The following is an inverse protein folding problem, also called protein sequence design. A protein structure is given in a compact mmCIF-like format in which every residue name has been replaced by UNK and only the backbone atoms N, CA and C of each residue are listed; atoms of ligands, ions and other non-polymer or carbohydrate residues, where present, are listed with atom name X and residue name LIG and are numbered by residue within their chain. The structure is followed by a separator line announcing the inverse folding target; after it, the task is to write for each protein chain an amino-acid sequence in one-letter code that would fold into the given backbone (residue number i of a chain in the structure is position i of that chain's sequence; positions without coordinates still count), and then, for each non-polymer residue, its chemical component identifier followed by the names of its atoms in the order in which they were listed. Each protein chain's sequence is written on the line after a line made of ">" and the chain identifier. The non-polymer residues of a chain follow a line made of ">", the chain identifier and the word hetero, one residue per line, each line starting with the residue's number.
data_IF_627178357379
#
_entry.id   IF_627178357379
#
_cell.length_a   1.000
_cell.length_b   1.000
_cell.length_c   1.000
_cell.angle_alpha   90.00
_cell.angle_beta   90.00
_cell.angle_gamma   90.00
#
_symmetry.space_group_name_H-M   'P 1'
#
loop_
_entity.id
_entity.type
_entity.pdbx_description
1 polymer ?
#
# COMPACT_ATOMS: atom_id res chain seq x y z
N UNK A 1 21.25 -21.18 -1.80
CA UNK A 1 20.60 -19.95 -0.91
C UNK A 1 19.53 -20.18 0.03
N UNK A 2 18.36 -20.24 -0.11
CA UNK A 2 17.60 -20.53 0.63
C UNK A 2 18.04 -22.22 1.98
N UNK A 3 18.60 -23.15 1.56
CA UNK A 3 19.10 -23.88 2.51
C UNK A 3 19.96 -23.18 3.59
N UNK A 4 20.71 -22.40 3.02
CA UNK A 4 21.94 -21.63 4.27
C UNK A 4 20.69 -20.30 5.47
N UNK A 5 20.23 -19.78 4.13
CA UNK A 5 19.07 -19.18 5.01
C UNK A 5 18.47 -20.06 6.38
N UNK A 6 17.83 -21.08 5.00
CA UNK A 6 17.09 -22.00 7.01
C UNK A 6 17.74 -22.49 7.80
N UNK A 7 18.97 -23.28 7.19
CA UNK A 7 19.82 -23.40 8.52
C UNK A 7 20.23 -22.30 9.35
N UNK A 8 20.59 -21.10 8.97
CA UNK A 8 20.94 -19.94 10.10
C UNK A 8 20.06 -19.88 10.79
N UNK A 9 18.08 -19.81 10.58
CA UNK A 9 16.88 -19.77 11.11
C UNK A 9 16.98 -20.99 11.74
N UNK A 10 17.28 -22.07 11.71
CA UNK A 10 17.05 -23.59 12.16
C UNK A 10 18.38 -23.66 14.09
N UNK A 11 19.54 -23.28 13.27
CA UNK A 11 20.47 -23.11 14.36
C UNK A 11 19.40 -21.93 15.42
N UNK A 12 19.23 -20.88 14.95
CA UNK A 12 19.20 -19.53 15.50
C UNK A 12 17.89 -19.84 16.46
N UNK A 13 16.55 -20.30 16.31
CA UNK A 13 15.75 -20.82 16.37
C UNK A 13 15.80 -22.04 17.93
N UNK A 14 16.67 -22.77 17.71
CA UNK A 14 17.39 -23.45 19.27
C UNK A 14 18.16 -22.90 19.97
N UNK A 15 18.94 -21.92 20.06
CA UNK A 15 20.16 -20.65 20.56
C UNK A 15 19.17 -20.63 21.89
N UNK A 16 20.02 -20.89 23.19
CA UNK A 16 19.38 -19.61 23.86
C UNK A 16 20.29 -18.82 24.11
N UNK A 17 20.25 -17.25 24.93
CA UNK A 17 21.12 -16.45 25.25
C UNK A 17 22.57 -16.45 25.27
N UNK A 18 23.07 -17.67 26.28
CA UNK A 18 24.47 -17.78 26.53
C UNK A 18 25.10 -18.51 24.79
N UNK A 19 24.36 -19.52 23.60
CA UNK A 19 24.33 -19.59 22.80
C UNK A 19 25.23 -18.83 21.70
N UNK A 20 23.99 -17.63 21.63
CA UNK A 20 24.09 -16.41 21.11
C UNK A 20 25.14 -15.69 21.39
N UNK A 21 25.45 -15.53 22.99
CA UNK A 21 26.46 -14.89 23.14
C UNK A 21 28.14 -15.58 22.80
N UNK A 22 27.98 -16.88 22.71
CA UNK A 22 28.50 -18.08 22.08
C UNK A 22 29.27 -17.71 21.08
N UNK A 23 28.47 -17.68 19.73
CA UNK A 23 28.43 -17.55 18.78
C UNK A 23 28.85 -16.04 18.48
N UNK A 24 28.56 -14.93 18.98
CA UNK A 24 28.92 -13.65 18.52
C UNK A 24 30.14 -13.70 18.87
N UNK A 25 30.58 -14.23 20.15
CA UNK A 25 31.91 -14.33 20.40
C UNK A 25 33.16 -14.81 19.63
N UNK A 26 32.52 -16.22 18.94
CA UNK A 26 33.09 -16.57 17.99
C UNK A 26 33.38 -15.94 16.52
N UNK A 27 32.14 -15.34 16.32
CA UNK A 27 32.39 -14.46 14.90
C UNK A 27 33.04 -13.17 15.30
N UNK A 28 33.13 -12.32 16.11
CA UNK A 28 33.79 -11.88 16.60
C UNK A 28 35.86 -11.82 16.73
N UNK A 29 35.93 -13.19 17.03
CA UNK A 29 37.35 -13.58 16.90
C UNK A 29 37.59 -13.38 15.01
N UNK A 30 37.14 -13.69 14.34
CA UNK A 30 37.12 -14.30 12.88
C UNK A 30 37.44 -12.79 11.77
N UNK A 31 38.69 -13.23 11.21
CA UNK A 31 39.02 -12.67 9.78
C UNK A 31 38.12 -12.54 9.06
N UNK A 32 37.21 -11.46 8.72
CA UNK A 32 36.60 -11.56 7.43
C UNK A 32 37.22 -11.26 6.00
N UNK A 33 38.56 -10.80 5.90
CA UNK A 33 38.92 -10.20 4.60
C UNK A 33 39.49 -12.28 4.61
N UNK A 34 40.29 -12.97 5.08
CA UNK A 34 40.48 -14.11 4.73
C UNK A 34 39.57 -15.33 4.41
N UNK A 35 37.89 -15.02 4.79
CA UNK A 35 36.76 -15.85 4.63
C UNK A 35 36.75 -15.69 3.09
N UNK A 36 36.15 -16.69 2.73
CA UNK A 36 35.47 -16.96 1.19
C UNK A 36 33.89 -16.21 1.50
N UNK A 37 33.40 -15.89 -0.14
CA UNK A 37 32.01 -15.33 0.21
C UNK A 37 30.94 -15.91 0.42
N UNK A 38 31.39 -17.41 0.82
CA UNK A 38 30.33 -18.15 0.90
C UNK A 38 30.13 -18.48 2.87
N UNK A 39 31.06 -18.25 3.22
CA UNK A 39 31.00 -18.09 5.06
C UNK A 39 31.00 -16.84 5.32
N UNK A 40 31.38 -15.55 4.36
CA UNK A 40 30.65 -14.39 4.90
C UNK A 40 29.32 -14.45 4.32
N UNK A 41 28.85 -15.15 3.53
CA UNK A 41 27.04 -14.99 4.06
C UNK A 41 26.29 -15.35 4.53
N UNK A 42 27.18 -17.13 5.24
CA UNK A 42 26.90 -17.92 6.16
C UNK A 42 26.76 -16.91 7.73
N UNK A 43 28.40 -16.08 8.19
CA UNK A 43 28.18 -15.02 8.99
C UNK A 43 27.07 -14.04 9.13
N UNK A 44 26.97 -13.94 8.18
CA UNK A 44 25.71 -12.44 8.06
C UNK A 44 24.46 -12.88 8.21
N UNK A 45 24.06 -13.72 7.50
CA UNK A 45 22.61 -14.60 8.02
C UNK A 45 22.51 -14.76 9.37
N UNK A 46 23.54 -15.65 9.88
CA UNK A 46 23.79 -15.35 11.61
C UNK A 46 23.81 -14.39 11.99
N UNK A 47 24.01 -13.42 11.85
CA UNK A 47 23.92 -12.15 12.41
C UNK A 47 22.68 -11.52 12.22
N UNK A 48 22.16 -11.93 11.32
CA UNK A 48 20.54 -11.03 10.86
C UNK A 48 19.89 -11.81 11.84
N UNK A 49 19.59 -13.37 11.74
CA UNK A 49 18.62 -14.16 12.45
C UNK A 49 19.25 -13.65 13.88
N UNK A 50 19.87 -13.67 14.38
CA UNK A 50 20.55 -13.58 16.05
C UNK A 50 19.85 -11.92 16.20
N UNK A 51 19.95 -11.07 15.21
CA UNK A 51 19.24 -10.10 15.46
C UNK A 51 17.62 -9.40 15.39
N UNK A 52 16.94 -10.78 14.46
CA UNK A 52 15.53 -11.27 14.94
C UNK A 52 15.40 -11.43 15.97
N UNK A 53 15.82 -13.15 16.68
CA UNK A 53 15.68 -13.98 17.39
C UNK A 53 15.51 -12.76 18.99
N UNK A 54 17.02 -12.22 18.77
CA UNK A 54 17.10 -10.92 20.12
C UNK A 54 17.05 -9.58 19.94
N UNK A 55 15.98 -9.27 19.71
CA UNK A 55 15.60 -7.63 19.21
C UNK A 55 15.35 -7.17 20.35
N UNK A 56 16.07 -6.05 21.13
CA UNK A 56 15.97 -5.43 22.24
C UNK A 56 16.54 -5.93 23.15
N UNK A 57 17.27 -7.21 23.22
CA UNK A 57 18.17 -7.79 24.54
C UNK A 57 19.80 -6.97 24.09
N UNK A 58 20.64 -7.43 25.40
CA UNK A 58 21.77 -6.94 25.48
C UNK A 58 22.61 -7.43 24.50
N UNK A 59 22.68 -8.37 23.91
CA UNK A 59 23.26 -9.07 22.58
C UNK A 59 23.41 -7.90 21.38
N UNK A 60 22.24 -7.36 21.14
CA UNK A 60 22.39 -6.34 20.57
C UNK A 60 23.69 -5.13 20.28
N UNK A 61 24.09 -5.02 21.62
CA UNK A 61 25.21 -3.97 21.30
C UNK A 61 26.95 -4.92 20.76
N UNK A 62 26.66 -6.00 21.08
CA UNK A 62 28.00 -7.02 20.73
C UNK A 62 27.57 -7.42 19.13
N UNK A 63 26.52 -7.51 18.43
CA UNK A 63 26.19 -7.22 17.09
C UNK A 63 26.43 -5.89 16.32
N UNK A 64 26.35 -4.70 16.86
CA UNK A 64 26.52 -3.82 16.79
C UNK A 64 27.99 -3.35 17.01
N UNK A 65 28.74 -3.61 18.04
CA UNK A 65 30.34 -4.12 17.68
C UNK A 65 31.13 -4.40 16.26
N UNK A 66 30.45 -5.92 16.07
CA UNK A 66 30.91 -6.46 15.12
C UNK A 66 30.66 -5.53 13.43
N UNK A 67 29.97 -5.12 13.23
CA UNK A 67 29.13 -4.22 12.54
C UNK A 67 30.51 -3.04 12.34
N UNK A 68 30.23 -2.73 13.42
CA UNK A 68 31.66 -1.26 13.53
C UNK A 68 33.05 -1.58 12.90
N UNK A 69 33.32 -2.73 13.42
CA UNK A 69 34.59 -3.26 12.91
C UNK A 69 34.81 -3.69 11.48
N UNK A 70 33.02 -4.18 10.78
CA UNK A 70 33.34 -4.40 9.09
C UNK A 70 33.73 -3.63 8.85
N UNK A 71 32.81 -1.92 8.96
CA UNK A 71 32.64 -0.84 8.60
C UNK A 71 33.72 -0.24 8.23
N UNK A 72 34.48 -0.17 9.64
CA UNK A 72 35.92 0.58 10.05
C UNK A 72 36.66 0.34 8.50
N UNK A 73 37.05 -0.78 8.69
CA UNK A 73 37.70 -2.00 8.09
C UNK A 73 37.69 -1.75 6.54
N UNK A 74 36.38 -1.60 5.82
CA UNK A 74 36.11 -1.29 4.78
C UNK A 74 35.86 -2.93 3.60
N UNK A 75 35.40 -4.25 4.60
CA UNK A 75 35.53 -5.12 3.87
C UNK A 75 34.82 -5.44 2.72
N UNK A 76 33.69 -4.79 3.34
CA UNK A 76 32.51 -5.04 2.45
C UNK A 76 33.37 -4.84 0.85
N UNK A 77 34.12 -3.61 0.77
CA UNK A 77 34.47 -3.88 -1.11
C UNK A 77 34.57 -5.01 -1.69
N UNK A 78 35.05 -5.72 -0.86
CA UNK A 78 35.43 -7.26 -1.69
C UNK A 78 34.42 -8.10 -1.64
N UNK A 79 33.06 -7.87 -1.52
CA UNK A 79 31.77 -8.61 -1.26
C UNK A 79 31.24 -8.45 -2.37
N UNK A 80 30.63 -9.96 -2.73
CA UNK A 80 29.82 -9.48 -3.83
C UNK A 80 28.59 -9.13 -3.44
N UNK A 81 27.74 -8.41 -4.32
CA UNK A 81 26.41 -7.94 -4.19
C UNK A 81 25.42 -8.55 -3.20
N UNK A 82 24.89 -9.55 -3.29
CA UNK A 82 24.24 -10.59 -2.41
C UNK A 82 24.83 -10.08 -1.32
N UNK A 83 25.94 -10.62 -0.84
CA UNK A 83 26.83 -10.43 1.14
C UNK A 83 26.87 -8.93 1.15
N UNK A 84 26.46 -8.00 0.41
CA UNK A 84 26.58 -6.19 0.33
C UNK A 84 24.77 -5.82 0.99
N UNK A 85 24.16 -6.86 0.03
CA UNK A 85 23.08 -6.57 0.29
C UNK A 85 22.30 -7.19 1.63
N UNK A 86 22.77 -8.22 2.01
CA UNK A 86 22.88 -8.71 3.74
C UNK A 86 23.08 -7.69 4.64
N UNK A 87 24.29 -7.08 4.07
CA UNK A 87 24.82 -6.62 5.04
C UNK A 87 24.29 -5.21 5.04
N UNK A 88 23.85 -4.70 4.28
CA UNK A 88 22.45 -3.25 4.45
C UNK A 88 21.58 -3.95 5.03
N UNK A 89 21.24 -4.48 5.08
CA UNK A 89 19.84 -5.35 5.69
C UNK A 89 19.93 -5.58 7.00
N UNK A 90 20.90 -5.91 7.27
CA UNK A 90 21.67 -6.58 9.18
C UNK A 90 21.50 -4.91 9.72
N UNK A 91 22.51 -3.64 8.99
CA UNK A 91 22.60 -2.43 9.53
C UNK A 91 21.02 -1.89 9.58
N UNK A 92 20.15 -1.94 8.99
CA UNK A 92 19.22 -1.63 8.85
C UNK A 92 18.12 -2.53 10.31
N UNK A 93 17.81 -3.77 9.74
CA UNK A 93 17.82 -4.52 11.26
C UNK A 93 18.09 -4.29 12.56
N UNK A 94 19.61 -4.07 12.93
CA UNK A 94 20.14 -3.70 14.33
C UNK A 94 19.69 -2.03 14.44
N UNK A 95 19.26 -1.08 13.69
CA UNK A 95 18.75 0.48 13.54
C UNK A 95 20.39 0.97 13.98
N UNK A 96 21.42 -0.06 13.32
CA UNK A 96 22.49 0.83 13.18
C UNK A 96 22.31 2.35 12.56
N UNK A 97 22.91 2.93 12.79
CA UNK A 97 23.09 4.27 12.23
C UNK A 97 24.66 4.61 11.67
N UNK A 98 23.97 5.20 10.01
CA UNK A 98 24.93 5.29 9.08
C UNK A 98 25.01 6.66 8.26
N UNK A 99 25.90 7.11 7.50
CA UNK A 99 26.06 7.96 6.67
C UNK A 99 25.64 8.19 5.65
N UNK A 100 24.92 8.87 4.70
CA UNK A 100 24.42 8.83 3.03
C UNK A 100 26.13 8.94 2.62
N UNK A 101 27.44 9.49 3.18
CA UNK A 101 28.57 9.46 2.52
C UNK A 101 28.96 7.44 2.55
N UNK A 102 28.75 6.97 3.36
CA UNK A 102 28.22 5.60 4.05
C UNK A 102 27.59 4.74 2.84
N UNK A 103 26.57 5.31 2.70
CA UNK A 103 25.74 4.51 1.57
C UNK A 103 26.21 5.11 -0.07
N UNK A 104 26.90 6.10 -0.59
CA UNK A 104 27.19 6.63 -1.70
C UNK A 104 28.05 5.53 -2.06
N UNK A 105 29.03 4.85 -1.31
CA UNK A 105 29.87 3.73 -1.41
C UNK A 105 29.26 2.19 -2.30
N UNK A 106 28.20 2.30 -1.73
CA UNK A 106 27.15 1.14 -2.03
C UNK A 106 26.67 1.32 -3.75
N UNK A 107 26.46 2.78 -3.94
CA UNK A 107 25.87 3.19 -5.21
C UNK A 107 26.19 3.41 -6.29
N UNK A 108 27.63 3.60 -5.45
CA UNK A 108 28.38 3.46 -6.93
C UNK A 108 29.21 2.26 -7.52
N UNK A 109 28.98 1.19 -6.61
CA UNK A 109 29.32 0.09 -7.06
C UNK A 109 28.21 -0.39 -8.29
N UNK A 110 28.48 -1.96 -8.67
CA UNK A 110 27.55 -2.49 -9.99
C UNK A 110 26.38 -3.47 -9.31
N UNK A 111 26.55 -3.24 -7.70
CA UNK A 111 26.02 -3.99 -6.63
C UNK A 111 24.43 -3.37 -6.85
N UNK A 112 23.79 -4.15 -7.65
CA UNK A 112 22.22 -3.66 -8.14
C UNK A 112 21.43 -4.21 -6.61
N UNK A 113 21.35 -5.29 -5.78
CA UNK A 113 20.68 -5.79 -5.09
C UNK A 113 20.67 -4.82 -3.80
N UNK A 114 21.36 -4.06 -3.19
CA UNK A 114 21.93 -3.32 -2.70
C UNK A 114 20.98 -2.15 -2.31
N UNK A 115 19.97 -2.09 -3.91
CA UNK A 115 19.27 -0.49 -4.27
C UNK A 115 18.14 -0.92 -2.68
N UNK A 116 17.42 -1.72 -2.56
CA UNK A 116 15.96 -2.10 -2.14
C UNK A 116 16.70 -1.87 -0.78
N UNK A 117 17.87 -2.27 0.51
CA UNK A 117 18.10 -1.77 1.47
C UNK A 117 18.38 -0.68 1.60
N UNK A 118 19.28 0.07 0.98
CA UNK A 118 19.27 1.62 0.60
C UNK A 118 18.04 2.52 0.86
N UNK A 119 17.03 1.69 -0.41
CA UNK A 119 15.31 2.79 -0.39
C UNK A 119 14.73 2.71 0.80
N UNK A 120 15.00 1.47 1.85
CA UNK A 120 14.10 1.70 2.83
C UNK A 120 14.53 1.93 3.85
N UNK A 121 16.14 2.47 3.86
CA UNK A 121 16.94 3.19 5.03
C UNK A 121 16.56 4.55 4.91
N UNK A 122 16.16 4.97 3.16
CA UNK A 122 15.96 6.93 2.89
C UNK A 122 14.85 6.70 3.55
N UNK A 123 13.66 5.64 2.60
CA UNK A 123 12.25 5.86 3.42
C UNK A 123 11.94 6.02 5.18
N UNK A 124 12.62 5.33 5.82
CA UNK A 124 12.61 5.37 7.24
C UNK A 124 13.26 6.91 7.63
N UNK A 125 14.07 7.29 7.16
CA UNK A 125 14.91 8.89 7.71
C UNK A 125 13.65 9.99 6.95
N UNK A 126 13.15 9.28 6.16
CA UNK A 126 11.43 10.80 5.86
C UNK A 126 10.65 10.00 6.61
N UNK A 127 10.56 9.15 7.41
CA UNK A 127 9.21 8.75 8.38
C UNK A 127 9.49 9.28 9.48
N UNK A 128 10.63 9.09 10.08
CA UNK A 128 11.60 9.58 11.30
C UNK A 128 11.46 10.87 11.65
N UNK A 129 11.97 11.84 10.73
CA UNK A 129 12.00 13.27 10.54
C UNK A 129 10.59 13.88 10.57
N UNK A 130 9.64 12.99 10.66
CA UNK A 130 8.59 13.20 10.58
C UNK A 130 7.16 13.23 11.64
N UNK A 131 7.74 12.01 12.20
CA UNK A 131 7.57 11.90 13.47
C UNK A 131 7.65 12.47 14.50
N UNK A 132 8.92 12.99 14.65
CA UNK A 132 10.05 14.17 15.51
C UNK A 132 8.96 15.21 15.61
N UNK A 133 8.85 16.03 14.45
CA UNK A 133 8.19 16.91 14.13
C UNK A 133 7.12 17.02 14.87
N UNK A 134 6.11 16.44 14.81
CA UNK A 134 4.30 15.85 15.28
C UNK A 134 4.54 16.12 16.46
N UNK A 135 5.67 15.39 17.41
CA UNK A 135 5.60 15.38 18.58
C UNK A 135 6.47 16.77 19.26
N UNK A 136 7.50 17.13 18.64
CA UNK A 136 7.54 18.58 18.88
C UNK A 136 6.69 19.62 18.71
N UNK A 137 5.56 19.31 17.76
CA UNK A 137 4.65 20.63 17.21
C UNK A 137 3.25 20.36 18.90
N UNK A 138 2.98 19.36 19.12
CA UNK A 138 2.28 19.11 19.74
C UNK A 138 2.49 19.40 21.36
N UNK A 139 4.28 19.21 21.65
CA UNK A 139 4.67 19.68 23.04
C UNK A 139 4.75 20.89 22.84
N UNK A 140 4.88 21.73 21.80
CA UNK A 140 4.61 23.04 21.45
C UNK A 140 2.91 23.79 21.91
N UNK A 141 1.96 23.27 21.20
CA UNK A 141 0.82 22.86 21.79
C UNK A 141 0.22 22.85 23.42
N UNK A 142 0.93 21.84 23.58
CA UNK A 142 0.64 21.35 25.05
C UNK A 142 1.22 22.53 26.05
N UNK A 143 2.42 22.97 25.95
CA UNK A 143 2.98 24.27 26.59
C UNK A 143 2.09 25.81 26.34
N UNK A 144 1.41 25.78 25.03
CA UNK A 144 0.08 26.90 24.69
C UNK A 144 -0.86 27.08 25.60
N UNK A 145 -1.42 25.93 25.42
CA UNK A 145 -2.66 25.65 26.82
C UNK A 145 -4.05 25.87 25.59
N UNK A 146 -4.14 25.79 24.76
CA UNK A 146 -5.37 26.09 23.76
C UNK A 146 -6.26 25.03 23.43
N UNK A 147 -7.42 25.74 23.71
CA UNK A 147 -8.46 25.19 23.48
C UNK A 147 -8.84 24.33 21.90
N UNK A 148 -9.08 23.19 21.86
CA UNK A 148 -8.49 22.32 20.80
C UNK A 148 -9.65 22.24 19.60
N UNK A 149 -10.74 22.81 19.78
CA UNK A 149 -12.13 22.33 18.72
C UNK A 149 -12.31 22.87 17.51
N UNK A 150 -11.85 24.25 17.65
CA UNK A 150 -12.04 24.96 15.76
C UNK A 150 -10.91 25.37 15.23
N UNK A 151 -9.60 25.01 15.95
CA UNK A 151 -8.55 25.42 15.37
C UNK A 151 -7.67 24.45 14.33
N UNK A 152 -8.16 23.16 14.70
CA UNK A 152 -7.27 22.05 13.53
C UNK A 152 -7.40 22.26 11.53
N UNK A 153 -8.84 22.85 11.61
CA UNK A 153 -8.67 22.89 10.35
C UNK A 153 -8.20 24.07 9.54
N UNK A 154 -8.02 25.32 10.43
CA UNK A 154 -6.81 26.24 9.67
C UNK A 154 -5.70 26.26 9.94
N UNK A 155 -5.10 25.66 10.55
CA UNK A 155 -3.78 24.48 10.66
C UNK A 155 -3.12 23.84 9.79
N UNK A 156 -3.70 23.22 9.48
CA UNK A 156 -3.31 22.21 8.02
C UNK A 156 -2.75 23.14 7.11
N UNK A 157 -3.10 24.50 6.91
CA UNK A 157 -3.08 25.28 5.62
C UNK A 157 -1.68 26.18 5.94
N UNK A 158 -1.42 26.39 7.56
CA UNK A 158 -0.38 27.81 7.75
C UNK A 158 0.58 26.85 8.35
N UNK A 159 0.76 25.75 8.73
CA UNK A 159 2.32 25.04 8.97
C UNK A 159 2.66 23.97 7.63
N UNK A 160 3.12 24.76 6.29
CA UNK A 160 3.81 23.79 5.92
C UNK A 160 5.33 24.13 6.13
N UNK A 161 5.77 23.38 7.21
CA UNK A 161 7.13 23.32 7.96
C UNK A 161 7.93 22.52 7.03
N UNK A 162 8.34 23.11 5.79
CA UNK A 162 9.56 22.33 4.86
C UNK A 162 10.07 21.55 5.84
N UNK A 163 9.60 19.84 6.04
CA UNK A 163 10.73 18.55 6.31
C UNK A 163 11.77 18.23 5.02
N UNK A 164 13.17 18.58 5.65
CA UNK A 164 13.91 18.31 4.52
C UNK A 164 14.84 17.49 4.56
N UNK A 165 14.96 16.36 3.86
CA UNK A 165 15.66 15.31 3.98
C UNK A 165 17.09 15.37 3.65
N UNK A 166 17.89 15.18 4.68
CA UNK A 166 19.80 15.61 4.15
C UNK A 166 19.73 15.81 3.01
N UNK A 167 20.90 17.30 3.02
CA UNK A 167 20.83 17.04 1.21
C UNK A 167 22.04 16.62 0.81
N UNK A 168 22.76 15.36 1.68
CA UNK A 168 23.51 14.22 1.23
C UNK A 168 22.65 13.08 0.86
N UNK A 169 21.71 12.67 1.21
CA UNK A 169 20.72 11.65 1.46
C UNK A 169 19.68 12.53 0.04
N UNK A 170 19.20 13.63 -0.29
CA UNK A 170 18.66 13.88 -1.39
C UNK A 170 19.58 14.07 -2.82
N UNK A 171 20.77 14.06 -2.36
CA UNK A 171 22.02 13.62 -4.07
C UNK A 171 21.95 12.73 -3.77
N UNK A 172 22.51 11.50 -3.16
CA UNK A 172 21.98 9.92 -3.47
C UNK A 172 21.63 9.10 -4.19
N UNK A 173 19.76 10.25 -3.61
CA UNK A 173 18.85 10.05 -4.69
C UNK A 173 18.29 10.44 -5.88
N UNK A 174 19.07 11.67 -6.01
CA UNK A 174 19.00 12.20 -7.67
C UNK A 174 20.00 11.83 -8.45
N UNK A 175 21.18 11.52 -8.10
CA UNK A 175 22.15 11.09 -8.70
C UNK A 175 22.06 9.69 -9.22
N UNK A 176 20.96 8.49 -8.77
CA UNK A 176 21.06 7.03 -8.88
C UNK A 176 19.48 6.77 -9.05
N UNK A 177 18.89 6.31 -11.03
CA UNK A 177 17.43 6.14 -11.21
C UNK A 177 17.01 4.51 -10.32
N UNK A 178 18.09 3.67 -10.72
CA UNK A 178 17.87 2.33 -9.83
C UNK A 178 17.49 2.89 -8.72
N UNK A 179 17.84 3.26 -7.43
CA UNK A 179 18.08 3.56 -6.53
C UNK A 179 16.17 4.44 -6.16
N UNK A 180 16.11 5.46 -7.14
CA UNK A 180 14.75 6.00 -7.19
C UNK A 180 13.80 5.34 -7.75
N UNK A 181 13.83 3.92 -7.97
CA UNK A 181 12.74 3.23 -8.48
C UNK A 181 12.34 2.18 -7.38
N UNK A 182 13.66 1.58 -6.81
CA UNK A 182 13.14 1.18 -5.35
C UNK A 182 12.53 2.00 -4.04
N UNK A 183 13.36 3.60 -4.14
CA UNK A 183 12.52 4.15 -3.72
C UNK A 183 11.06 4.22 -3.38
N UNK A 184 10.42 4.79 -4.68
CA UNK A 184 9.25 4.94 -5.10
C UNK A 184 8.46 3.60 -4.56
N UNK A 185 9.03 2.35 -4.74
CA UNK A 185 8.13 1.07 -4.79
C UNK A 185 7.95 0.95 -3.06
N UNK A 186 9.36 0.92 -2.29
CA UNK A 186 9.46 1.34 -0.68
C UNK A 186 8.15 2.00 0.39
N UNK A 187 7.97 3.29 -0.91
CA UNK A 187 6.88 4.69 -0.57
C UNK A 187 5.64 3.91 -0.66
N UNK A 188 5.12 3.43 -1.92
CA UNK A 188 4.28 2.96 -2.74
C UNK A 188 3.58 1.55 -1.36
N UNK A 189 4.38 0.76 -1.27
CA UNK A 189 3.76 -0.04 -0.14
C UNK A 189 3.61 0.76 1.05
N UNK A 190 4.07 1.27 1.64
CA UNK A 190 3.85 2.01 3.05
C UNK A 190 2.54 2.89 3.21
N UNK A 191 1.99 2.07 4.47
CA UNK A 191 0.59 2.58 4.78
C UNK A 191 0.54 3.82 5.45
N UNK A 192 1.50 4.71 5.96
CA UNK A 192 2.05 5.31 7.05
C UNK A 192 2.32 6.34 6.20
N UNK A 193 2.98 6.50 5.14
CA UNK A 193 3.49 7.56 4.98
C UNK A 193 2.95 8.42 3.25
N UNK A 194 2.58 9.64 4.04
CA UNK A 194 2.31 10.96 3.33
C UNK A 194 3.32 12.01 2.66
N UNK A 195 3.20 12.01 1.07
CA UNK A 195 4.61 13.00 0.66
C UNK A 195 3.61 14.10 1.22
N UNK A 196 4.02 15.12 1.47
CA UNK A 196 3.78 16.16 2.43
C UNK A 196 5.24 17.11 2.35
N UNK A 197 5.81 16.83 1.90
CA UNK A 197 7.49 17.54 1.04
C UNK A 197 7.29 18.26 -0.11
N UNK A 198 7.19 19.54 -0.43
CA UNK A 198 7.34 20.18 -1.88
C UNK A 198 8.59 19.89 -2.67
N UNK A 199 9.55 19.29 -2.26
CA UNK A 199 10.68 18.94 -3.03
C UNK A 199 10.38 17.42 -3.01
N UNK A 200 9.95 16.49 -2.50
CA UNK A 200 9.38 15.39 -2.62
C UNK A 200 7.99 15.16 -3.86
N UNK A 201 7.25 16.24 -3.87
CA UNK A 201 6.48 16.17 -5.37
C UNK A 201 6.72 16.49 -6.36
N UNK A 202 8.05 17.67 -6.07
CA UNK A 202 8.49 18.06 -7.30
C UNK A 202 9.23 17.13 -8.34
N UNK A 203 9.98 16.04 -7.45
CA UNK A 203 10.31 14.88 -7.44
C UNK A 203 9.46 13.60 -8.49
N UNK A 204 8.63 13.48 -7.69
CA UNK A 204 7.58 12.66 -7.78
C UNK A 204 7.43 13.29 -9.71
N UNK A 205 6.38 14.95 -9.58
CA UNK A 205 6.08 15.09 -10.94
C UNK A 205 7.38 15.10 -12.16
N UNK A 206 9.04 15.20 -11.78
CA UNK A 206 10.02 15.33 -11.96
C UNK A 206 9.83 13.80 -12.73
N UNK A 207 9.94 12.44 -11.89
CA UNK A 207 10.10 11.15 -12.39
C UNK A 207 8.68 10.36 -12.91
N UNK A 208 7.63 11.23 -12.93
CA UNK A 208 6.66 10.70 -13.49
C UNK A 208 6.64 11.25 -15.33
N UNK A 209 7.17 12.48 -15.52
CA UNK A 209 7.37 12.54 -16.82
C UNK A 209 8.57 12.05 -17.29
N UNK A 210 9.23 11.69 -16.80
CA UNK A 210 10.90 11.35 -17.33
C UNK A 210 11.04 9.77 -17.12
N UNK A 211 10.86 9.14 -16.30
CA UNK A 211 10.85 7.54 -16.11
C UNK A 211 9.59 6.43 -16.44
N UNK A 212 10.35 5.17 -16.66
CA UNK A 212 9.35 4.46 -17.16
C UNK A 212 8.19 3.90 -16.41
N UNK A 213 7.08 3.16 -16.79
CA UNK A 213 5.47 2.92 -16.07
C UNK A 213 5.88 2.26 -14.66
N UNK A 214 6.80 1.65 -14.84
CA UNK A 214 7.38 1.10 -13.44
C UNK A 214 7.39 1.79 -12.10
N UNK A 215 8.09 2.99 -12.65
CA UNK A 215 8.23 4.03 -11.46
C UNK A 215 6.80 4.79 -11.32
N UNK A 216 6.16 5.34 -12.57
CA UNK A 216 4.55 5.88 -12.60
C UNK A 216 3.79 5.12 -11.67
N UNK A 217 3.80 3.96 -11.95
CA UNK A 217 2.93 2.67 -11.19
C UNK A 217 2.85 3.04 -9.73
N UNK A 218 3.95 2.89 -9.34
CA UNK A 218 4.44 3.44 -7.97
C UNK A 218 4.24 4.60 -7.14
N UNK A 219 4.55 5.15 -8.12
CA UNK A 219 4.22 7.20 -7.95
C UNK A 219 2.70 7.04 -7.90
N UNK A 220 1.50 6.71 -8.69
CA UNK A 220 0.19 6.72 -8.74
C UNK A 220 -0.26 5.98 -7.86
N UNK A 221 0.03 5.04 -7.28
CA UNK A 221 -0.84 4.00 -6.24
C UNK A 221 -0.21 5.02 -4.85
N UNK A 222 0.60 5.71 -4.76
CA UNK A 222 1.37 6.39 -3.17
C UNK A 222 0.08 7.42 -3.55
N UNK A 223 0.02 8.45 -4.65
CA UNK A 223 -0.69 9.33 -4.65
C UNK A 223 -2.59 8.50 -4.45
N UNK A 224 -3.04 7.66 -4.85
CA UNK A 224 -4.48 6.69 -4.70
C UNK A 224 -4.46 6.56 -3.00
N UNK A 225 -3.50 5.65 -2.87
CA UNK A 225 -3.62 5.37 -1.33
C UNK A 225 -3.80 6.81 -0.21
N UNK A 226 -3.09 7.96 -0.96
CA UNK A 226 -2.94 9.41 0.52
C UNK A 226 -4.33 9.38 0.64
N UNK A 227 -4.35 10.06 2.01
CA UNK A 227 -5.56 10.68 2.21
C UNK A 227 -5.53 11.64 2.61
N UNK A 228 -4.93 12.51 2.40
CA UNK A 228 -4.65 14.24 2.04
C UNK A 228 -5.16 14.33 0.29
N UNK A 229 -6.05 15.04 -0.11
CA UNK A 229 -6.39 15.76 -1.39
C UNK A 229 -5.06 16.38 -1.77
N UNK A 230 -3.85 15.22 -2.39
CA UNK A 230 -2.76 17.07 -2.69
C UNK A 230 -3.11 17.48 -3.86
N UNK A 231 -4.34 17.49 -4.30
CA UNK A 231 -5.12 19.00 -5.00
C UNK A 231 -4.89 20.25 -4.80
N UNK A 232 -3.89 20.64 -3.33
CA UNK A 232 -3.10 21.75 -3.18
C UNK A 232 -1.59 21.87 -3.63
N UNK A 233 -1.31 20.60 -3.78
CA UNK A 233 0.19 20.42 -3.48
C UNK A 233 1.09 20.06 -5.01
N UNK A 234 -0.23 19.46 -6.05
CA UNK A 234 0.30 19.37 -7.24
C UNK A 234 -0.26 20.41 -8.28
N UNK A 235 0.12 20.64 -8.91
CA UNK A 235 -0.01 21.37 -9.88
C UNK A 235 -1.43 20.31 -10.86
N UNK A 236 -2.30 20.90 -10.44
CA UNK A 236 -3.60 20.38 -10.76
C UNK A 236 -4.11 19.89 -12.26
N UNK A 237 -3.43 21.27 -13.29
CA UNK A 237 -3.70 20.94 -14.48
C UNK A 237 -2.77 20.40 -14.83
N UNK A 238 -1.63 20.22 -14.55
CA UNK A 238 -0.42 19.02 -15.23
C UNK A 238 -1.18 18.02 -14.77
N UNK A 239 -1.23 17.59 -13.42
CA UNK A 239 -1.73 16.48 -13.06
C UNK A 239 -2.86 15.50 -13.75
N UNK A 240 -3.18 16.38 -14.18
CA UNK A 240 -5.28 15.93 -14.72
C UNK A 240 -4.74 15.61 -16.62
N UNK A 241 -4.10 16.59 -17.07
CA UNK A 241 -3.41 16.27 -18.49
C UNK A 241 -2.40 15.04 -18.27
N UNK A 242 -1.49 15.07 -17.75
CA UNK A 242 -0.53 13.66 -17.55
C UNK A 242 -1.54 12.63 -17.48
N UNK A 243 -2.85 12.29 -16.72
CA UNK A 243 -3.50 11.64 -16.02
C UNK A 243 -4.70 11.19 -18.01
N UNK A 244 -5.30 12.05 -18.40
CA UNK A 244 -5.75 11.45 -19.61
C UNK A 244 -4.38 11.26 -20.94
N UNK A 245 -3.64 11.43 -20.93
CA UNK A 245 -2.47 10.69 -22.11
C UNK A 245 -1.98 9.89 -21.22
N UNK A 246 -2.13 9.22 -20.00
CA UNK A 246 -1.88 7.71 -19.49
C UNK A 246 -3.34 7.05 -20.05
N UNK A 247 -4.32 7.61 -20.19
CA UNK A 247 -5.45 6.88 -20.36
C UNK A 247 -5.94 6.50 -21.99
N UNK A 248 -5.19 7.66 -22.65
CA UNK A 248 -5.18 7.14 -24.00
C UNK A 248 -3.85 5.91 -24.48
N UNK A 249 -2.96 5.42 -23.48
CA UNK A 249 -1.62 4.57 -23.88
C UNK A 249 -2.60 3.31 -23.38
N UNK A 250 -2.21 1.88 -23.87
CA UNK A 250 -2.30 1.18 -23.81
C UNK A 250 -1.59 0.43 -22.41
N UNK A 251 -1.30 1.54 -21.66
CA UNK A 251 -0.02 1.04 -20.30
C UNK A 251 -0.86 0.17 -19.16
N UNK A 252 -0.18 -0.54 -18.32
CA UNK A 252 -0.64 -1.25 -17.53
C UNK A 252 -1.38 -0.30 -16.05
N UNK A 253 -0.57 1.02 -16.38
CA UNK A 253 -1.48 2.61 -15.49
C UNK A 253 -2.87 2.81 -15.69
N UNK A 254 -3.43 2.34 -17.15
CA UNK A 254 -4.67 3.46 -16.90
C UNK A 254 -5.48 3.38 -16.30
N UNK A 255 -5.61 1.68 -15.25
CA UNK A 255 -7.29 1.49 -14.64
C UNK A 255 -6.72 3.01 -13.29
N UNK A 256 -5.33 2.62 -12.70
CA UNK A 256 -4.84 3.87 -11.79
C UNK A 256 -4.80 4.87 -12.03
N UNK A 257 -4.72 5.79 -13.52
CA UNK A 257 -4.98 6.85 -14.23
C UNK A 257 -6.70 7.10 -13.80
N UNK A 258 -7.47 6.17 -14.08
CA UNK A 258 -8.98 7.05 -14.43
C UNK A 258 -9.43 6.44 -12.59
N UNK A 259 -8.93 5.75 -11.44
CA UNK A 259 -9.44 5.82 -10.27
C UNK A 259 -8.74 7.21 -9.63
N UNK A 260 -7.50 7.49 -10.10
CA UNK A 260 -6.88 9.10 -9.69
C UNK A 260 -7.93 10.19 -10.53
N UNK A 261 -8.09 10.16 -11.71
CA UNK A 261 -8.93 11.13 -11.65
C UNK A 261 -10.53 10.89 -11.22
N UNK A 262 -10.94 9.59 -10.84
CA UNK A 262 -11.94 9.93 -9.61
C UNK A 262 -12.10 10.71 -8.71
N UNK A 263 -10.57 10.23 -8.09
CA UNK A 263 -10.41 10.68 -6.81
C UNK A 263 -10.35 12.45 -6.89
N UNK A 264 -9.65 12.36 -8.02
CA UNK A 264 -9.02 14.02 -8.01
C UNK A 264 -10.97 15.29 -8.57
N UNK A 265 -11.35 14.50 -9.16
CA UNK A 265 -13.01 15.17 -9.63
C UNK A 265 -13.79 13.97 -10.00
N UNK A 266 -14.77 13.85 -8.73
CA UNK A 266 -15.86 13.37 -9.38
C UNK A 266 -16.68 12.54 -10.44
N UNK A 267 -16.72 14.07 -10.97
CA UNK A 267 -17.66 13.94 -12.48
C UNK A 267 -16.99 13.83 -13.85
N UNK A 268 -15.62 13.52 -13.41
CA UNK A 268 -14.68 13.33 -14.44
C UNK A 268 -14.56 11.31 -14.82
N UNK A 269 -15.60 10.35 -14.07
CA UNK A 269 -15.73 8.95 -14.07
C UNK A 269 -16.37 9.04 -16.06
N UNK A 270 -15.47 7.68 -16.31
CA UNK A 270 -16.40 7.05 -17.61
C UNK A 270 -17.06 6.15 -17.38
N UNK A 271 -18.41 5.74 -17.77
CA UNK A 271 -19.60 4.79 -17.43
C UNK A 271 -19.28 3.30 -18.00
N UNK A 272 -18.51 3.47 -19.49
CA UNK A 272 -18.26 2.36 -20.03
C UNK A 272 -16.75 1.90 -19.85
N UNK A 273 -15.72 2.93 -19.42
CA UNK A 273 -14.59 2.12 -18.89
C UNK A 273 -15.16 1.28 -17.16
N UNK A 274 -15.61 1.82 -16.20
CA UNK A 274 -16.39 1.37 -15.52
C UNK A 274 -17.31 -0.15 -15.35
N UNK A 275 -18.47 -0.23 -16.70
CA UNK A 275 -18.80 -0.75 -16.79
C UNK A 275 -18.02 -2.13 -17.30
N UNK A 276 -17.10 -2.11 -18.61
CA UNK A 276 -16.41 -2.73 -18.93
C UNK A 276 -15.19 -3.46 -17.78
N UNK A 277 -15.22 -2.75 -17.07
CA UNK A 277 -14.06 -3.25 -15.59
C UNK A 277 -15.02 -4.23 -14.76
N UNK A 278 -16.32 -3.77 -14.25
CA UNK A 278 -17.30 -5.06 -13.81
C UNK A 278 -17.63 -5.78 -14.29
N UNK A 279 -18.01 -5.82 -15.72
CA UNK A 279 -18.43 -7.34 -16.50
C UNK A 279 -17.13 -8.34 -16.60
N UNK A 280 -15.89 -8.01 -16.18
CA UNK A 280 -14.74 -8.55 -16.81
C UNK A 280 -14.38 -9.79 -15.94
N UNK A 281 -13.82 -10.45 -16.65
CA UNK A 281 -13.87 -11.92 -15.98
C UNK A 281 -12.90 -11.96 -15.23
N UNK A 282 -11.81 -10.93 -15.65
CA UNK A 282 -10.50 -11.30 -14.55
C UNK A 282 -11.15 -10.61 -12.96
N UNK A 283 -11.29 -11.26 -11.91
CA UNK A 283 -11.59 -10.74 -10.64
C UNK A 283 -10.50 -9.37 -10.27
N UNK A 284 -9.47 -9.18 -10.21
CA UNK A 284 -8.57 -8.05 -10.29
C UNK A 284 -8.91 -6.71 -10.73
N UNK A 285 -9.54 -6.92 -12.66
CA UNK A 285 -10.32 -5.85 -13.11
C UNK A 285 -11.49 -5.10 -12.13
N UNK A 286 -12.14 -6.38 -11.86
CA UNK A 286 -13.63 -6.73 -11.15
C UNK A 286 -13.31 -5.63 -9.93
N UNK A 287 -12.09 -6.22 -9.12
CA UNK A 287 -11.42 -5.22 -7.94
C UNK A 287 -11.01 -4.32 -8.18
N UNK A 288 -10.62 -3.47 -9.39
CA UNK A 288 -10.77 -2.38 -9.42
C UNK A 288 -12.19 -1.13 -9.40
N UNK A 289 -13.12 -2.00 -10.11
CA UNK A 289 -14.34 -1.62 -10.33
C UNK A 289 -14.82 -1.13 -9.01
N UNK A 290 -15.03 -2.27 -7.95
CA UNK A 290 -14.70 -2.06 -6.62
C UNK A 290 -14.36 -0.69 -5.67
N UNK A 291 -13.09 -0.70 -6.44
CA UNK A 291 -12.09 0.42 -5.55
C UNK A 291 -13.00 1.75 -6.34
N UNK A 292 -13.00 1.74 -7.91
CA UNK A 292 -13.89 3.39 -8.29
C UNK A 292 -15.39 3.43 -7.69
N UNK A 293 -16.00 2.23 -7.25
CA UNK A 293 -17.24 2.53 -6.72
C UNK A 293 -17.14 2.89 -5.27
N UNK A 294 -16.03 2.28 -4.15
CA UNK A 294 -16.07 3.39 -2.86
C UNK A 294 -15.59 4.56 -3.14
N UNK A 295 -14.84 5.14 -4.02
CA UNK A 295 -14.28 6.31 -4.27
C UNK A 295 -15.60 7.18 -4.70
N UNK A 296 -16.63 6.75 -5.45
CA UNK A 296 -17.91 7.29 -6.11
C UNK A 296 -18.92 7.40 -5.07
N UNK A 297 -19.20 6.43 -3.79
CA UNK A 297 -20.06 6.43 -2.67
C UNK A 297 -19.46 7.43 -2.07
N UNK A 298 -18.31 7.83 -1.57
CA UNK A 298 -17.70 8.45 -0.55
C UNK A 298 -18.14 9.65 -0.57
N UNK A 299 -18.55 10.99 -2.02
CA UNK A 299 -18.91 12.14 -2.08
C UNK A 299 -20.35 12.18 -2.55
N UNK A 300 -21.23 11.57 -2.49
CA UNK A 300 -22.26 12.52 -2.68
C UNK A 300 -23.72 11.05 -2.89
N UNK A 301 -24.71 11.79 -3.36
CA UNK A 301 -25.76 10.37 -3.98
C UNK A 301 -25.02 10.01 -5.33
N UNK A 302 -25.32 8.49 -6.01
CA UNK A 302 -25.55 8.21 -6.70
C UNK A 302 -26.21 8.49 -8.24
N UNK A 303 -25.94 8.63 -9.27
CA UNK A 303 -26.49 8.53 -10.34
C UNK A 303 -26.98 7.48 -10.82
N UNK A 304 -27.86 7.53 -11.61
CA UNK A 304 -28.60 6.13 -12.31
C UNK A 304 -27.05 5.30 -13.44
N UNK A 305 -26.18 5.92 -13.51
CA UNK A 305 -25.89 5.44 -14.13
C UNK A 305 -24.54 4.49 -13.30
N UNK A 306 -24.25 4.67 -11.64
CA UNK A 306 -23.67 4.27 -11.11
C UNK A 306 -24.72 3.27 -10.50
N UNK A 307 -25.49 3.49 -10.17
CA UNK A 307 -26.55 1.78 -10.05
C UNK A 307 -26.46 1.20 -11.00
N UNK A 308 -26.49 1.09 -12.05
CA UNK A 308 -26.21 0.40 -13.64
C UNK A 308 -24.99 -0.48 -12.91
N UNK A 309 -23.77 0.05 -12.79
CA UNK A 309 -22.78 -0.47 -12.55
C UNK A 309 -22.94 -1.69 -11.06
N UNK A 310 -23.61 -1.23 -9.96
CA UNK A 310 -23.70 -1.86 -8.80
C UNK A 310 -24.73 -2.70 -8.76
N UNK A 311 -25.16 -2.89 -9.87
CA UNK A 311 -26.44 -3.80 -10.14
C UNK A 311 -25.66 -5.17 -10.67
N UNK A 312 -24.69 -4.86 -11.80
CA UNK A 312 -23.52 -5.91 -12.20
C UNK A 312 -22.56 -6.15 -11.32
N UNK A 313 -22.16 -5.50 -10.35
CA UNK A 313 -21.31 -6.11 -9.66
C UNK A 313 -22.05 -6.99 -8.47
N UNK A 314 -23.29 -6.72 -8.05
CA UNK A 314 -24.03 -7.38 -7.11
C UNK A 314 -24.01 -8.97 -7.48
N UNK A 315 -24.37 -8.93 -9.42
CA UNK A 315 -24.50 -10.56 -9.92
C UNK A 315 -23.14 -10.78 -9.92
N UNK A 316 -22.01 -10.43 -9.84
CA UNK A 316 -20.75 -10.81 -10.32
C UNK A 316 -20.81 -12.33 -9.49
N UNK A 317 -20.04 -13.57 -10.62
CA UNK A 317 -19.62 -14.91 -9.99
C UNK A 317 -19.20 -14.87 -9.04
N UNK A 318 -18.10 -13.75 -9.10
CA UNK A 318 -16.80 -14.41 -7.71
C UNK A 318 -17.76 -13.15 -6.15
N UNK A 319 -17.63 -14.28 -5.31
CA UNK A 319 -18.36 -14.03 -4.35
C UNK A 319 -17.69 -13.02 -3.17
N UNK A 320 -16.24 -12.33 -3.51
CA UNK A 320 -15.65 -11.24 -2.70
C UNK A 320 -16.24 -9.92 -3.27
N UNK A 321 -16.43 -10.29 -4.18
CA UNK A 321 -17.03 -9.16 -5.71
C UNK A 321 -18.00 -8.60 -5.08
N UNK A 322 -18.67 -9.41 -5.29
CA UNK A 322 -19.92 -9.40 -4.56
C UNK A 322 -20.85 -9.05 -3.25
N UNK A 323 -19.82 -9.50 -2.48
CA UNK A 323 -20.50 -9.02 -0.94
C UNK A 323 -19.81 -7.48 -0.75
N UNK A 324 -18.67 -7.57 -1.44
CA UNK A 324 -17.86 -5.83 -0.68
C UNK A 324 -18.93 -5.07 -1.81
N UNK A 325 -19.14 -5.22 -3.20
CA UNK A 325 -20.10 -4.51 -3.39
C UNK A 325 -21.76 -4.14 -2.50
N UNK A 326 -22.11 -5.24 -1.78
CA UNK A 326 -22.80 -5.48 -1.20
C UNK A 326 -22.81 -4.71 -0.07
N UNK A 327 -21.72 -4.80 0.60
CA UNK A 327 -21.43 -3.78 1.77
C UNK A 327 -21.43 -2.38 1.41
N UNK A 328 -20.59 -2.07 0.36
CA UNK A 328 -20.66 -0.68 -0.05
C UNK A 328 -21.78 -0.15 -0.25
N UNK A 329 -22.86 -0.75 -0.41
CA UNK A 329 -23.97 -0.08 -0.95
C UNK A 329 -25.52 -0.46 0.29
N UNK A 330 -25.07 -1.25 1.03
CA UNK A 330 -26.02 -1.15 2.39
C UNK A 330 -26.48 -0.09 2.72
N UNK A 331 -25.85 0.92 3.23
CA UNK A 331 -25.95 1.82 3.97
C UNK A 331 -26.90 2.74 3.01
N UNK A 332 -26.92 2.63 1.71
CA UNK A 332 -27.88 3.36 1.20
C UNK A 332 -29.47 2.67 0.84
N UNK A 333 -29.87 1.54 1.50
CA UNK A 333 -30.98 1.04 2.06
C UNK A 333 -31.15 1.07 3.38
N UNK A 334 -30.25 0.75 4.36
CA UNK A 334 -30.71 0.70 5.49
C UNK A 334 -29.10 2.09 6.46
N UNK A 335 -29.04 2.32 6.81
CA UNK A 335 -28.05 3.36 7.37
C UNK A 335 -27.54 2.38 8.90
N UNK A 336 -28.28 1.71 9.50
CA UNK A 336 -28.04 1.08 10.57
C UNK A 336 -26.85 -0.55 10.28
N UNK A 337 -27.22 -1.32 9.09
CA UNK A 337 -26.99 -2.23 8.69
C UNK A 337 -25.86 -2.24 8.11
N UNK A 338 -24.85 -3.00 8.46
CA UNK A 338 -23.24 -3.10 8.31
C UNK A 338 -23.38 -3.71 7.08
N UNK A 339 -23.89 -4.71 5.97
CA UNK A 339 -24.29 -5.42 5.28
C UNK A 339 -25.40 -5.80 5.06
N UNK A 340 -26.21 -5.69 3.88
CA UNK A 340 -27.29 -6.71 3.14
C UNK A 340 -27.07 -7.39 2.71
N UNK A 341 -27.32 -8.59 2.70
CA UNK A 341 -27.76 -9.99 1.20
C UNK A 341 -27.26 -9.35 0.10
N UNK A 342 -26.43 -9.55 -0.99
CA UNK A 342 -26.53 -8.69 -2.15
C UNK A 342 -27.61 -9.26 -3.27
N UNK A 343 -28.36 -10.29 -2.64
CA UNK A 343 -29.71 -10.52 -3.35
C UNK A 343 -30.67 -9.46 -3.09
N UNK A 344 -30.76 -9.29 -1.87
CA UNK A 344 -31.71 -8.69 -1.26
C UNK A 344 -31.72 -6.65 -1.90
N UNK A 345 -30.25 -6.45 -2.09
CA UNK A 345 -29.93 -4.88 -2.44
C UNK A 345 -30.22 -5.07 -4.39
N UNK A 346 -29.85 -5.99 -5.07
CA UNK A 346 -30.38 -6.04 -6.13
C UNK A 346 -32.06 -6.05 -6.36
N UNK A 347 -32.47 -6.67 -5.93
CA UNK A 347 -33.77 -6.56 -6.05
C UNK A 347 -34.25 -4.95 -5.33
N UNK A 348 -33.47 -4.52 -4.36
CA UNK A 348 -34.17 -3.43 -4.44
C UNK A 348 -34.04 -2.20 -5.08
N UNK A 349 -32.69 -2.16 -5.72
CA UNK A 349 -32.70 -1.31 -6.83
C UNK A 349 -33.22 -1.56 -7.87
N UNK A 350 -33.58 -2.65 -8.74
CA UNK A 350 -34.58 -2.89 -9.78
C UNK A 350 -36.46 -2.61 -9.42
N UNK A 351 -36.47 -2.95 -7.60
CA UNK A 351 -37.91 -1.90 -7.53
C UNK A 351 -37.98 -0.75 -7.25
N UNK A 352 -37.06 0.22 -6.80
CA UNK A 352 -37.36 1.49 -6.64
C UNK A 352 -36.57 2.35 -7.67
N UNK A 353 -36.05 1.57 -8.62
CA UNK A 353 -35.70 2.67 -9.61
C UNK A 353 -36.02 1.44 -11.18
N UNK A 354 -36.98 2.03 -12.31
CA UNK A 354 -37.41 1.67 -12.89
C UNK A 354 -36.58 1.65 -14.39
N UNK A 355 -35.72 2.94 -14.26
CA UNK A 355 -34.19 2.38 -15.46
C UNK A 355 -33.51 1.15 -15.10
N UNK A 356 -33.57 0.56 -13.97
CA UNK A 356 -32.37 -0.28 -13.50
C UNK A 356 -33.13 -1.54 -14.03
N UNK A 357 -34.48 -1.88 -13.62
CA UNK A 357 -35.17 -2.87 -14.25
C UNK A 357 -35.25 -3.22 -15.84
N UNK A 358 -35.69 -2.16 -16.41
CA UNK A 358 -35.37 -2.46 -17.68
C UNK A 358 -33.68 -2.17 -18.63
N UNK A 359 -32.80 -2.24 -17.48
CA UNK A 359 -31.43 -2.37 -17.86
C UNK A 359 -30.89 -3.86 -17.22
N UNK A 360 -31.27 -3.87 -16.30
CA UNK A 360 -31.74 -5.68 -16.25
C UNK A 360 -32.07 -6.25 -17.21
N UNK A 361 -33.12 -5.99 -17.87
CA UNK A 361 -34.08 -7.15 -18.67
C UNK A 361 -33.55 -7.17 -20.22
N UNK A 362 -32.36 -6.38 -20.38
CA UNK A 362 -31.19 -5.63 -21.64
C UNK A 362 -30.39 -6.57 -21.69
N UNK A 363 -29.56 -6.83 -20.34
CA UNK A 363 -28.49 -7.58 -19.90
C UNK A 363 -28.60 -8.86 -20.05
N UNK A 364 -29.32 -9.29 -19.54
CA UNK A 364 -29.76 -11.09 -19.75
C UNK A 364 -30.85 -11.36 -18.99
N UNK A 365 -31.23 -12.93 -19.12
CA UNK A 365 -32.27 -13.77 -18.58
C UNK A 365 -31.89 -13.55 -16.97
N UNK A 366 -32.05 -12.31 -15.90
CA UNK A 366 -31.56 -12.41 -14.61
C UNK A 366 -32.81 -13.89 -14.14
N UNK A 367 -32.92 -14.52 -14.24
CA UNK A 367 -34.29 -15.85 -13.62
C UNK A 367 -35.40 -15.01 -13.32
N UNK A 368 -36.62 -15.41 -13.95
CA UNK A 368 -37.99 -14.72 -13.38
C UNK A 368 -38.03 -15.36 -11.84
N UNK A 369 -38.57 -14.35 -11.55
CA UNK A 369 -39.40 -13.62 -10.32
C UNK A 369 -40.28 -14.62 -9.78
N UNK A 370 -40.53 -15.91 -10.21
CA UNK A 370 -41.23 -16.53 -9.71
C UNK A 370 -40.31 -17.61 -8.66
N UNK A 371 -39.54 -18.43 -9.17
CA UNK A 371 -38.80 -19.43 -8.35
C UNK A 371 -37.04 -19.25 -7.49
N UNK A 372 -36.69 -17.95 -7.57
CA UNK A 372 -35.46 -17.87 -7.66
C UNK A 372 -35.57 -16.53 -6.61
N UNK A 373 -35.63 -16.65 -5.10
CA UNK A 373 -35.36 -15.56 -3.80
C UNK A 373 -35.77 -15.55 -2.89
N UNK A 374 -34.78 -16.34 -2.02
CA UNK A 374 -34.52 -15.61 -0.50
C UNK A 374 -33.71 -16.96 0.19
N UNK A 375 -32.57 -16.93 0.88
CA UNK A 375 -31.62 -17.54 0.95
C UNK A 375 -31.77 -18.27 2.58
N UNK A 376 -32.28 -19.52 2.76
CA UNK A 376 -31.96 -19.56 4.34
C UNK A 376 -30.70 -19.25 4.79
N UNK A 377 -30.04 -18.43 5.92
CA UNK A 377 -28.89 -18.02 6.84
C UNK A 377 -28.38 -19.32 7.00
N UNK A 378 -29.09 -20.60 7.32
CA UNK A 378 -28.31 -21.80 7.57
C UNK A 378 -27.84 -22.55 6.53
N UNK A 379 -27.69 -22.06 5.40
CA UNK A 379 -26.91 -23.41 4.63
C UNK A 379 -25.58 -22.60 4.22
N UNK A 380 -24.68 -23.89 3.55
CA UNK A 380 -22.84 -23.58 3.59
C UNK A 380 -22.61 -23.27 2.16
N UNK A 381 -23.84 -23.66 1.22
CA UNK A 381 -23.60 -23.45 -0.27
C UNK A 381 -25.30 -22.93 -0.76
N UNK A 382 -25.45 -22.28 -1.04
CA UNK A 382 -26.81 -21.46 -1.73
C UNK A 382 -26.97 -21.91 -2.85
N UNK A 383 -25.84 -22.50 -4.23
CA UNK A 383 -26.51 -21.86 -5.25
C UNK A 383 -26.37 -23.88 -5.43
N UNK A 384 -26.52 -24.63 -4.47
CA UNK A 384 -26.47 -26.07 -4.31
C UNK A 384 -27.74 -26.87 -3.87
N UNK A 385 -28.37 -26.06 -2.90
CA UNK A 385 -29.32 -26.03 -1.61
C UNK A 385 -30.43 -25.41 -2.31
N UNK A 386 -31.34 -25.67 -3.31
CA UNK A 386 -32.22 -24.67 -3.90
C UNK A 386 -33.49 -24.87 -2.53
N UNK A 387 -33.73 -23.72 -1.25
CA UNK A 387 -35.05 -24.12 -0.54
C UNK A 387 -35.76 -23.10 -0.60
N UNK A 388 -36.60 -22.92 -1.01
CA UNK A 388 -37.65 -21.90 -1.90
C UNK A 388 -37.78 -20.96 -0.01
N UNK A 389 -37.45 -19.71 -0.44
CA UNK A 389 -38.53 -18.60 0.90
C UNK A 389 -39.39 -17.82 -0.19
N UNK A 390 -40.45 -17.28 0.34
CA UNK A 390 -41.08 -16.61 -1.14
C UNK A 390 -41.47 -15.37 -0.68
N UNK A 391 -41.29 -14.67 -2.09
CA UNK A 391 -40.89 -13.39 -2.18
C UNK A 391 -42.00 -12.38 -1.43
N UNK A 392 -43.13 -13.26 -1.24
CA UNK A 392 -44.43 -12.76 -0.75
C UNK A 392 -43.99 -11.81 0.90
N UNK A 393 -42.80 -11.48 1.51
CA UNK A 393 -42.31 -11.30 2.86
C UNK A 393 -41.79 -10.25 2.38
N UNK A 394 -40.92 -9.91 1.48
CA UNK A 394 -39.94 -8.63 0.84
C UNK A 394 -40.88 -7.44 1.61
N UNK A 395 -41.94 -6.70 1.55
CA UNK A 395 -42.28 -6.13 1.81
C UNK A 395 -42.23 -5.90 3.71
N UNK A 396 -42.30 -6.91 4.86
CA UNK A 396 -42.04 -7.20 5.48
C UNK A 396 -40.67 -7.40 6.35
N UNK A 397 -40.19 -7.54 5.58
CA UNK A 397 -38.25 -7.10 5.26
C UNK A 397 -37.81 -5.76 5.65
N UNK A 398 -38.71 -4.99 4.40
CA UNK A 398 -38.52 -3.88 4.05
C UNK A 398 -39.03 -2.69 5.17
N UNK A 399 -40.21 -3.47 6.07
CA UNK A 399 -41.07 -2.42 7.12
C UNK A 399 -39.92 -3.28 8.15
N UNK A 400 -38.99 -3.89 8.43
CA UNK A 400 -38.43 -3.85 9.21
C UNK A 400 -37.20 -2.76 9.47
N UNK A 401 -36.46 -2.56 8.34
CA UNK A 401 -35.48 -1.92 7.58
C UNK A 401 -35.97 -0.40 7.59
N UNK A 402 -37.43 -0.04 7.77
CA UNK A 402 -37.71 1.28 8.14
C UNK A 402 -37.76 1.67 9.50
#
# INVERSE_FOLDING_TARGET
>A
MKLRELSAATLISICEVQDAHFLLKWISNIDLISCTQNEICAIILMLLELAVAFDGCELQSCIKSIIKRVKNDKHFKRWCDYNRFLFLTLLLKTRYQFTALFAEKFVLSDAVLVFRPLAKWIAREVEVTFTIKIANLFNIFKIFNFQLNSFFYHISDFFLVNVKISFETKNLLMNSRPLRLEFWRVLSNSTTMKITEIEMIQLAVQDIRNSGPFVQHYILTLLLNSTTTHSALFDTGFLKHFLHELMKTRQSNRHLANLLLIKLNHNEWCFDWLYSSAVNEDQKIQAIAIQALELLLKRGTPDIQLYKIIVVLLKSQNEAIREKAAKLCSHMVNRKTAALNPEILFWWFAQYYPEIEEFISQCGNFGNNEHTRLFDACVSNPYTEAVPICSEHLSSVLQLIS
#
